data_IF_971609320335
#
_entry.id   IF_971609320335
#
_cell.length_a   1.000
_cell.length_b   1.000
_cell.length_c   1.000
_cell.angle_alpha   90.00
_cell.angle_beta   90.00
_cell.angle_gamma   90.00
#
_symmetry.space_group_name_H-M   'P 1'
#
loop_
_entity.id
_entity.type
_entity.pdbx_description
1 polymer ?
#
# COMPACT_ATOMS: atom_id res chain seq x y z
N UNK A 1 11.76 -11.81 -13.60
CA UNK A 1 11.13 -11.87 -12.66
C UNK A 1 9.76 -12.26 -12.39
N UNK A 2 9.47 -13.22 -11.30
CA UNK A 2 7.91 -13.23 -11.48
C UNK A 2 7.41 -12.51 -10.24
N UNK A 3 6.23 -11.60 -9.96
CA UNK A 3 5.73 -11.33 -8.97
C UNK A 3 4.33 -11.67 -8.37
N UNK A 4 3.98 -12.48 -7.37
CA UNK A 4 3.13 -12.91 -7.36
C UNK A 4 2.52 -11.71 -6.39
N UNK A 5 0.71 -11.77 -5.94
CA UNK A 5 0.36 -10.57 -5.52
C UNK A 5 0.42 -9.56 -5.27
N UNK A 6 1.48 -9.23 -7.01
CA UNK A 6 1.68 -7.90 -7.25
C UNK A 6 1.05 -6.46 -6.90
N UNK A 7 0.11 -6.37 -6.06
CA UNK A 7 -1.33 -5.40 -5.79
C UNK A 7 -1.22 -3.93 -7.09
N UNK A 8 -0.72 -2.97 -6.91
CA UNK A 8 -0.25 -1.91 -8.07
C UNK A 8 1.11 -2.07 -8.57
N UNK A 9 1.84 -2.72 -8.01
CA UNK A 9 3.17 -3.06 -8.38
C UNK A 9 4.42 -2.34 -7.78
N UNK A 10 4.11 -2.11 -6.11
CA UNK A 10 5.19 -1.01 -5.75
C UNK A 10 6.18 -1.50 -5.79
N UNK A 11 6.73 -3.42 -5.39
CA UNK A 11 7.62 -4.12 -5.05
C UNK A 11 8.32 -4.32 -6.22
N UNK A 12 7.54 -4.67 -7.38
CA UNK A 12 8.01 -4.66 -8.69
C UNK A 12 8.83 -3.12 -9.49
N UNK A 13 8.35 -2.03 -9.22
CA UNK A 13 8.40 -1.37 -9.15
C UNK A 13 9.98 -0.50 -8.86
N UNK A 14 10.19 -0.83 -7.54
CA UNK A 14 11.59 -0.89 -6.81
C UNK A 14 12.22 -1.33 -7.64
N UNK A 15 12.60 -2.96 -7.77
CA UNK A 15 13.23 -3.93 -8.18
C UNK A 15 13.74 -3.61 -10.03
N UNK A 16 12.59 -3.42 -10.30
CA UNK A 16 12.85 -2.53 -12.04
C UNK A 16 13.16 -1.60 -12.49
N UNK A 17 13.48 -0.43 -11.29
CA UNK A 17 14.26 0.78 -11.58
C UNK A 17 15.93 1.10 -11.16
N UNK A 18 16.35 -0.58 -11.39
CA UNK A 18 18.22 -0.91 -11.33
C UNK A 18 17.80 -1.37 -12.82
N UNK A 19 19.04 -0.33 -13.24
CA UNK A 19 19.85 -0.39 -14.47
C UNK A 19 20.95 -0.53 -14.38
N UNK A 20 21.72 -0.96 -15.50
CA UNK A 20 22.88 -1.85 -15.56
C UNK A 20 23.44 -0.55 -16.71
N UNK A 21 24.72 -0.19 -16.64
CA UNK A 21 25.72 0.57 -17.25
C UNK A 21 25.84 0.76 -18.34
N UNK A 22 24.51 0.04 -19.46
CA UNK A 22 24.36 -0.08 -21.01
C UNK A 22 22.94 0.48 -20.81
N UNK A 23 22.21 0.77 -19.40
CA UNK A 23 21.35 1.16 -19.71
C UNK A 23 19.90 0.33 -19.87
N UNK A 24 19.93 -1.05 -19.78
CA UNK A 24 18.92 -2.29 -19.71
C UNK A 24 18.98 -2.47 -18.31
N UNK A 25 17.44 -2.38 -17.97
CA UNK A 25 17.12 -3.09 -16.36
C UNK A 25 17.37 -4.32 -15.86
N UNK A 26 18.33 -4.46 -14.66
CA UNK A 26 18.88 -5.74 -13.98
C UNK A 26 17.78 -6.58 -13.65
N UNK A 27 16.71 -6.22 -13.46
CA UNK A 27 15.54 -7.24 -13.45
C UNK A 27 14.54 -6.91 -14.08
N UNK A 28 14.30 -7.38 -15.28
CA UNK A 28 13.57 -7.89 -15.98
C UNK A 28 11.78 -8.05 -15.60
N UNK A 29 10.55 -7.64 -15.21
CA UNK A 29 9.49 -8.16 -14.91
C UNK A 29 8.89 -9.12 -15.70
N UNK A 30 8.39 -10.33 -15.80
CA UNK A 30 7.95 -11.31 -16.60
C UNK A 30 6.51 -11.52 -16.37
N UNK A 31 6.19 -11.93 -15.39
CA UNK A 31 4.62 -12.20 -14.58
C UNK A 31 4.73 -11.32 -13.77
N UNK A 32 3.58 -10.90 -13.51
CA UNK A 32 2.72 -9.88 -12.91
C UNK A 32 1.01 -10.70 -12.00
N UNK A 33 1.09 -11.73 -11.32
CA UNK A 33 -0.13 -11.56 -10.46
C UNK A 33 -1.00 -11.12 -9.58
N UNK A 34 -2.41 -10.25 -10.56
CA UNK A 34 -3.29 -9.46 -9.46
C UNK A 34 -4.73 -9.46 -9.74
N UNK A 35 -5.17 -9.83 -8.05
CA UNK A 35 -6.84 -10.34 -8.38
C UNK A 35 -7.56 -8.95 -8.73
N UNK A 36 -7.66 -8.47 -7.94
CA UNK A 36 -8.21 -6.69 -7.69
C UNK A 36 -8.43 -6.01 -9.21
N UNK A 37 -9.11 -6.10 -9.94
CA UNK A 37 -9.06 -5.34 -11.36
C UNK A 37 -8.58 -3.62 -11.01
N UNK A 38 -9.12 -2.86 -10.37
CA UNK A 38 -8.52 -1.03 -10.08
C UNK A 38 -6.97 -1.57 -9.46
N UNK A 39 -6.53 -2.71 -9.27
CA UNK A 39 -4.65 -2.71 -8.67
C UNK A 39 -4.51 -3.16 -10.04
N UNK A 40 -5.05 -3.96 -11.10
CA UNK A 40 -4.26 -4.38 -12.05
C UNK A 40 -4.46 -3.27 -13.39
N UNK A 41 -5.49 -2.48 -13.14
CA UNK A 41 -5.26 -1.74 -14.21
C UNK A 41 -4.02 -0.66 -14.28
N UNK A 42 -3.79 -0.30 -12.72
CA UNK A 42 -2.97 0.37 -12.44
C UNK A 42 -1.39 -0.15 -12.85
N UNK A 43 -1.13 -1.69 -12.39
CA UNK A 43 -0.19 -2.56 -12.67
C UNK A 43 -0.06 -2.90 -14.19
N UNK A 44 -0.91 -2.87 -15.22
CA UNK A 44 -0.83 -2.61 -16.22
C UNK A 44 -0.59 -1.34 -17.20
N UNK A 45 -0.77 -0.08 -16.61
CA UNK A 45 -0.60 1.51 -16.81
C UNK A 45 1.06 1.31 -16.70
N UNK A 46 1.46 1.01 -15.37
CA UNK A 46 3.08 0.45 -15.14
C UNK A 46 3.63 -0.24 -16.15
N UNK A 47 3.33 -1.30 -16.34
CA UNK A 47 3.56 -2.24 -17.32
C UNK A 47 4.22 -1.83 -18.96
N UNK A 48 2.86 -0.93 -19.24
CA UNK A 48 3.21 -0.21 -20.34
C UNK A 48 4.21 0.79 -20.55
N UNK A 49 4.03 1.57 -19.34
CA UNK A 49 5.23 2.63 -19.06
C UNK A 49 6.42 2.15 -19.19
N UNK A 50 7.14 1.18 -18.67
CA UNK A 50 7.79 0.75 -18.93
C UNK A 50 8.19 0.16 -20.19
N UNK A 51 7.88 -0.42 -20.99
CA UNK A 51 8.08 -0.15 -22.41
C UNK A 51 9.31 0.69 -23.19
N UNK A 52 8.34 1.80 -22.80
CA UNK A 52 9.40 2.97 -23.75
C UNK A 52 10.55 3.58 -22.59
N UNK A 53 11.54 3.97 -23.44
CA UNK A 53 13.03 4.94 -23.23
C UNK A 53 12.61 5.56 -22.24
N UNK A 54 13.08 6.37 -21.22
CA UNK A 54 13.32 7.12 -20.49
C UNK A 54 13.28 8.43 -21.08
N UNK A 55 11.68 9.29 -20.43
CA UNK A 55 11.61 10.60 -21.58
C UNK A 55 11.36 10.42 -23.05
N UNK A 56 10.91 9.30 -23.53
CA UNK A 56 10.64 8.67 -24.82
C UNK A 56 8.70 8.49 -24.46
N UNK A 57 8.09 8.57 -23.67
CA UNK A 57 6.90 8.17 -23.39
C UNK A 57 6.17 8.96 -24.16
N UNK A 58 4.95 7.98 -24.88
CA UNK A 58 4.41 8.95 -26.06
C UNK A 58 3.24 9.78 -25.16
N UNK A 59 2.84 10.69 -26.22
CA UNK A 59 1.81 12.01 -25.45
C UNK A 59 0.55 11.37 -25.26
N UNK A 60 -0.01 10.20 -25.76
CA UNK A 60 -1.21 9.89 -25.78
C UNK A 60 -1.43 8.93 -24.61
N UNK A 61 0.04 8.62 -23.53
CA UNK A 61 -0.03 8.16 -22.09
C UNK A 61 -0.33 9.38 -21.59
N UNK A 62 0.00 10.58 -21.80
CA UNK A 62 -0.23 11.57 -20.58
C UNK A 62 -2.13 12.11 -20.90
N UNK A 63 -2.26 12.12 -22.26
CA UNK A 63 -3.50 12.49 -22.58
C UNK A 63 -4.46 11.45 -21.90
N UNK A 64 -4.30 9.84 -22.11
CA UNK A 64 -4.74 9.02 -20.61
C UNK A 64 -4.68 9.45 -19.14
N UNK A 65 -3.90 9.71 -18.86
CA UNK A 65 -3.76 10.32 -17.38
C UNK A 65 -3.91 11.33 -17.42
N UNK A 66 -4.27 12.70 -18.19
CA UNK A 66 -5.20 13.43 -17.85
C UNK A 66 -6.70 13.24 -17.75
N UNK A 67 -7.14 12.22 -18.65
CA UNK A 67 -8.66 11.93 -18.86
C UNK A 67 -8.87 12.68 -20.13
N UNK A 68 -8.26 12.66 -20.80
CA UNK A 68 -8.36 13.58 -22.32
C UNK A 68 -8.96 12.51 -23.25
N UNK A 69 -8.09 11.42 -23.40
CA UNK A 69 -8.79 10.30 -23.93
C UNK A 69 -9.56 8.97 -23.17
N UNK A 70 -10.56 7.85 -23.50
CA UNK A 70 -10.48 6.73 -22.84
C UNK A 70 -9.02 5.56 -22.61
N UNK A 71 -9.52 4.59 -21.70
CA UNK A 71 -9.14 3.70 -21.82
C UNK A 71 -8.98 2.43 -23.22
N UNK A 72 -9.47 2.44 -23.33
CA UNK A 72 -9.78 1.94 -24.81
C UNK A 72 -9.16 2.40 -25.89
N UNK A 73 -9.30 3.91 -26.22
CA UNK A 73 -8.57 4.52 -27.10
C UNK A 73 -6.78 4.22 -26.83
N UNK A 74 -6.67 4.48 -25.35
CA UNK A 74 -4.91 4.51 -25.34
C UNK A 74 -4.14 3.22 -25.57
N UNK A 75 -5.10 2.09 -25.22
CA UNK A 75 -4.61 0.91 -25.34
C UNK A 75 -4.96 0.04 -26.32
N UNK A 76 -5.57 0.69 -27.65
CA UNK A 76 -5.43 0.91 -29.17
C UNK A 76 -4.77 1.54 -29.61
N UNK A 77 -4.42 2.92 -29.08
CA UNK A 77 -3.41 3.90 -29.87
C UNK A 77 -1.93 3.48 -30.71
N UNK A 78 -1.75 3.55 -31.93
CA UNK A 78 -0.73 3.00 -32.48
C UNK A 78 1.11 3.00 -31.62
N UNK A 79 1.20 4.11 -30.85
CA UNK A 79 2.32 4.31 -30.53
C UNK A 79 2.43 3.70 -29.12
N UNK A 80 0.89 2.77 -28.76
CA UNK A 80 1.08 2.56 -27.42
C UNK A 80 0.44 0.82 -27.22
N UNK A 81 0.10 0.23 -28.76
CA UNK A 81 -0.82 -1.01 -28.79
C UNK A 81 0.30 -2.21 -28.19
N UNK A 82 1.60 -1.96 -29.30
CA UNK A 82 2.55 -3.37 -29.09
C UNK A 82 2.72 -3.21 -27.11
N UNK A 83 3.06 -2.27 -26.91
CA UNK A 83 3.69 -1.95 -25.77
C UNK A 83 2.25 -2.74 -24.59
N UNK A 84 1.34 -2.52 -25.09
CA UNK A 84 -0.10 -2.52 -23.87
C UNK A 84 -0.74 -4.54 -24.26
N UNK A 85 0.03 -5.31 -25.51
CA UNK A 85 -0.11 -6.38 -25.62
C UNK A 85 1.09 -7.06 -25.19
N UNK A 86 2.17 -6.60 -25.20
CA UNK A 86 3.40 -6.78 -24.61
C UNK A 86 3.06 -7.09 -23.01
N UNK A 87 2.44 -5.93 -22.46
CA UNK A 87 2.03 -5.31 -21.09
C UNK A 87 1.10 -6.41 -20.13
N UNK A 88 0.03 -6.83 -21.03
CA UNK A 88 -1.00 -7.60 -20.99
C UNK A 88 -0.60 -9.01 -20.69
N UNK A 89 0.61 -9.06 -21.55
CA UNK A 89 1.21 -10.49 -21.29
C UNK A 89 2.11 -10.65 -19.63
N UNK A 90 2.68 -9.79 -19.72
CA UNK A 90 3.41 -9.60 -18.00
C UNK A 90 2.40 -9.70 -17.38
N UNK A 91 1.05 -8.35 -16.87
CA UNK A 91 0.23 -8.51 -16.25
C UNK A 91 -1.00 -8.64 -16.22
N UNK A 92 -1.32 -10.22 -15.38
CA UNK A 92 -2.32 -10.97 -15.45
C UNK A 92 -3.04 -11.33 -14.22
N UNK A 93 -4.17 -10.43 -14.74
CA UNK A 93 -5.13 -10.24 -14.06
C UNK A 93 -6.01 -11.63 -13.34
N UNK A 94 -5.67 -12.13 -11.81
CA UNK A 94 -6.02 -13.60 -11.98
C UNK A 94 -5.65 -13.74 -10.38
N UNK A 95 -6.86 -14.54 -9.87
CA UNK A 95 -7.10 -14.69 -8.43
C UNK A 95 -5.93 -16.12 -8.28
N UNK A 96 -4.70 -16.45 -7.67
CA UNK A 96 -3.85 -17.49 -6.88
C UNK A 96 -5.13 -18.32 -5.94
N UNK A 97 -4.88 -19.38 -6.61
CA UNK A 97 -5.76 -20.49 -5.62
C UNK A 97 -7.12 -20.60 -6.23
N UNK A 98 -7.68 -20.07 -6.80
CA UNK A 98 -9.27 -20.03 -7.70
C UNK A 98 -8.79 -20.41 -8.87
N UNK A 99 -7.55 -19.54 -9.45
CA UNK A 99 -6.98 -19.48 -11.08
C UNK A 99 -6.36 -21.21 -11.26
N UNK A 100 -6.34 -21.86 -12.03
CA UNK A 100 -6.20 -23.22 -11.91
C UNK A 100 -4.73 -23.35 -12.24
N UNK A 101 -3.98 -23.95 -11.17
CA UNK A 101 -2.21 -23.68 -11.48
C UNK A 101 -1.81 -24.10 -12.61
N UNK A 102 -2.21 -25.07 -13.61
CA UNK A 102 -1.31 -25.14 -15.11
C UNK A 102 -1.77 -24.15 -15.74
N UNK A 103 -2.94 -22.85 -15.22
CA UNK A 103 -2.98 -21.66 -16.45
C UNK A 103 -1.48 -20.83 -15.72
N UNK A 104 -1.42 -20.90 -14.17
CA UNK A 104 -0.43 -19.98 -13.51
C UNK A 104 0.76 -20.25 -14.15
N UNK A 105 1.07 -21.30 -14.21
CA UNK A 105 2.30 -22.39 -14.43
C UNK A 105 2.95 -22.41 -15.50
N UNK A 106 1.80 -22.74 -16.94
CA UNK A 106 1.73 -22.38 -17.72
C UNK A 106 2.27 -20.81 -18.36
N UNK A 107 1.95 -19.68 -17.72
CA UNK A 107 2.08 -18.22 -17.90
C UNK A 107 3.74 -18.10 -17.70
N UNK A 108 4.38 -18.85 -16.26
CA UNK A 108 5.36 -19.37 -15.71
C UNK A 108 6.74 -19.41 -16.61
N UNK A 109 6.40 -20.68 -17.02
CA UNK A 109 6.68 -21.66 -17.81
C UNK A 109 7.15 -20.68 -19.23
N UNK A 110 5.94 -20.21 -19.91
CA UNK A 110 6.12 -19.34 -20.92
C UNK A 110 7.49 -18.07 -21.08
N UNK A 111 7.36 -17.55 -19.94
CA UNK A 111 7.84 -16.56 -19.68
C UNK A 111 9.57 -16.78 -19.29
N UNK A 112 9.57 -17.75 -18.72
CA UNK A 112 10.87 -18.09 -18.38
C UNK A 112 11.89 -18.65 -19.02
N UNK A 113 11.02 -19.64 -20.20
CA UNK A 113 11.47 -20.32 -21.08
C UNK A 113 12.67 -21.12 -20.67
N UNK A 114 14.16 -21.25 -20.99
CA UNK A 114 15.23 -22.13 -19.96
C UNK A 114 16.42 -20.71 -19.12
N UNK A 115 15.46 -19.87 -19.54
CA UNK A 115 16.42 -19.61 -17.92
C UNK A 115 16.07 -19.48 -16.68
N UNK A 116 17.15 -20.32 -15.76
CA UNK A 116 17.31 -20.70 -14.59
C UNK A 116 17.43 -19.70 -13.83
N UNK A 117 18.20 -18.34 -13.87
CA UNK A 117 18.57 -17.50 -12.55
C UNK A 117 17.41 -16.55 -13.07
N UNK A 118 16.16 -16.88 -12.59
CA UNK A 118 15.08 -15.76 -12.13
C UNK A 118 14.80 -15.45 -10.24
N UNK A 119 14.23 -14.52 -10.22
CA UNK A 119 13.47 -13.93 -9.26
C UNK A 119 12.04 -14.09 -8.60
N UNK A 120 11.48 -14.82 -7.77
CA UNK A 120 10.53 -14.72 -7.10
C UNK A 120 10.04 -13.44 -6.43
N UNK A 121 9.02 -12.87 -6.48
CA UNK A 121 8.61 -11.41 -5.54
C UNK A 121 7.44 -11.89 -5.26
N UNK A 122 7.27 -11.14 -4.33
CA UNK A 122 5.60 -11.52 -3.46
C UNK A 122 5.37 -10.81 -2.03
N UNK A 123 4.21 -10.45 -1.99
CA UNK A 123 3.43 -10.46 -0.81
C UNK A 123 2.10 -11.17 -0.54
N UNK A 124 2.32 -12.34 0.11
CA UNK A 124 1.10 -13.18 0.13
C UNK A 124 0.25 -12.94 1.14
N UNK A 125 -1.29 -12.49 1.48
CA UNK A 125 -1.80 -11.37 2.15
C UNK A 125 -1.41 -12.70 3.23
N UNK A 126 -1.27 -12.36 4.65
CA UNK A 126 -1.22 -12.80 5.67
C UNK A 126 -2.58 -12.64 6.75
N UNK A 127 -3.78 -12.22 6.54
CA UNK A 127 -5.09 -11.53 6.90
C UNK A 127 -5.61 -13.30 7.50
N UNK A 128 -4.94 -14.74 7.10
CA UNK A 128 -5.39 -16.08 7.60
C UNK A 128 -5.03 -15.79 9.11
N UNK A 129 -4.08 -15.34 9.61
CA UNK A 129 -3.06 -15.84 10.60
C UNK A 129 -3.85 -14.74 11.91
N UNK A 130 -4.58 -13.83 12.18
CA UNK A 130 -4.84 -12.90 13.32
C UNK A 130 -6.00 -13.22 12.94
N UNK A 131 -6.86 -13.93 14.24
CA UNK A 131 -8.14 -13.98 14.98
C UNK A 131 -9.35 -13.16 15.20
N UNK A 132 -8.66 -11.82 14.18
CA UNK A 132 -9.53 -10.92 14.12
C UNK A 132 -10.23 -10.07 13.41
N UNK A 133 -10.38 -10.90 12.32
CA UNK A 133 -11.44 -10.39 11.01
C UNK A 133 -12.92 -10.16 11.09
N UNK A 134 -13.65 -10.54 11.93
CA UNK A 134 -15.37 -10.64 12.26
C UNK A 134 -16.08 -9.37 11.71
N UNK A 135 -16.56 -9.94 10.55
CA UNK A 135 -17.95 -9.36 10.69
C UNK A 135 -18.21 -8.61 9.26
N UNK A 136 -18.24 -9.30 8.23
CA UNK A 136 -19.23 -8.68 7.33
C UNK A 136 -19.55 -9.69 5.70
N UNK A 137 -20.10 -10.97 6.44
CA UNK A 137 -21.40 -12.16 5.24
C UNK A 137 -21.62 -13.64 5.56
N UNK A 138 -22.52 -13.01 6.78
CA UNK A 138 -23.20 -14.89 7.23
C UNK A 138 -23.98 -15.17 6.19
N UNK A 139 -23.65 -16.23 5.65
CA UNK A 139 -24.76 -16.90 4.91
C UNK A 139 -23.88 -17.96 4.29
N UNK A 140 -23.49 -19.56 5.38
CA UNK A 140 -23.52 -20.60 4.89
C UNK A 140 -21.56 -20.71 5.33
N UNK A 141 -21.53 -21.44 6.14
CA UNK A 141 -21.04 -22.52 6.92
C UNK A 141 -18.61 -21.07 6.46
N UNK A 142 -18.96 -20.06 7.52
CA UNK A 142 -17.53 -19.14 7.48
C UNK A 142 -16.54 -19.36 7.46
N UNK A 143 -16.73 -20.40 9.00
CA UNK A 143 -15.19 -20.53 9.42
C UNK A 143 -14.38 -21.50 8.71
N UNK A 144 -14.97 -22.91 8.29
CA UNK A 144 -14.09 -23.55 7.29
C UNK A 144 -13.78 -22.69 5.82
N UNK A 145 -14.63 -21.80 4.97
CA UNK A 145 -14.36 -21.63 4.07
C UNK A 145 -13.30 -20.32 4.26
N UNK A 146 -13.23 -18.73 5.13
CA UNK A 146 -12.44 -18.21 5.17
C UNK A 146 -11.04 -18.71 6.44
N UNK A 147 -11.04 -19.74 6.52
CA UNK A 147 -9.46 -20.75 7.06
C UNK A 147 -8.89 -21.16 6.32
N UNK A 148 -9.59 -21.79 5.20
CA UNK A 148 -9.37 -22.66 4.02
C UNK A 148 -8.51 -22.19 3.00
N UNK A 149 -9.38 -20.78 2.39
CA UNK A 149 -8.80 -19.75 1.70
C UNK A 149 -7.75 -19.04 1.50
N UNK A 150 -7.64 -18.67 2.93
CA UNK A 150 -5.96 -17.22 3.04
C UNK A 150 -5.40 -17.97 4.19
N UNK A 151 -4.96 -19.41 4.40
CA UNK A 151 -4.20 -20.48 4.33
C UNK A 151 -3.64 -20.85 3.07
N UNK A 152 -5.01 -21.15 2.23
CA UNK A 152 -4.25 -21.55 0.51
C UNK A 152 -3.36 -20.21 -0.17
N UNK A 153 -3.27 -19.15 0.16
CA UNK A 153 -2.50 -18.12 -0.87
C UNK A 153 -1.47 -17.88 -0.28
N UNK A 154 -0.35 -18.52 0.88
CA UNK A 154 0.83 -18.60 1.50
C UNK A 154 1.35 -20.14 0.56
N UNK A 155 0.11 -20.78 0.78
CA UNK A 155 0.80 -22.49 -0.05
C UNK A 155 0.90 -22.04 -1.49
N UNK A 156 0.25 -21.40 -2.62
CA UNK A 156 0.11 -21.15 -3.60
C UNK A 156 1.86 -20.47 -3.75
N UNK A 157 2.15 -19.67 -2.91
CA UNK A 157 3.68 -18.89 -3.03
C UNK A 157 4.66 -20.02 -3.09
N UNK A 158 4.16 -20.52 -1.90
CA UNK A 158 5.63 -22.15 -1.75
C UNK A 158 5.23 -23.07 -2.43
N UNK A 159 4.22 -23.33 -3.04
CA UNK A 159 3.91 -24.08 -4.42
C UNK A 159 4.66 -23.77 -5.61
N UNK A 160 4.44 -22.40 -5.67
CA UNK A 160 5.34 -21.94 -6.93
C UNK A 160 7.04 -22.18 -6.15
N UNK A 161 7.58 -21.72 -5.18
CA UNK A 161 9.03 -22.08 -4.98
C UNK A 161 9.23 -23.70 -5.21
N UNK A 162 8.40 -24.39 -4.65
CA UNK A 162 8.50 -25.93 -5.07
C UNK A 162 8.38 -26.18 -6.85
N UNK A 163 7.67 -25.82 -7.26
CA UNK A 163 7.42 -26.33 -8.28
C UNK A 163 8.80 -25.57 -8.98
N UNK A 164 9.12 -24.43 -9.50
CA UNK A 164 10.05 -23.46 -10.35
C UNK A 164 11.50 -23.56 -9.42
N UNK A 165 11.95 -23.66 -8.43
CA UNK A 165 13.06 -23.55 -8.06
C UNK A 165 13.62 -22.22 -8.05
N UNK A 166 13.00 -20.92 -7.72
CA UNK A 166 13.60 -19.58 -8.49
C UNK A 166 14.74 -19.63 -7.53
N UNK A 167 16.01 -18.99 -8.26
CA UNK A 167 17.36 -18.82 -7.33
C UNK A 167 17.02 -17.76 -6.47
N UNK A 168 16.26 -16.84 -6.13
CA UNK A 168 16.05 -16.04 -5.51
C UNK A 168 14.25 -16.02 -5.35
N UNK A 169 14.47 -15.99 -3.69
CA UNK A 169 12.60 -15.47 -3.13
C UNK A 169 12.46 -14.11 -2.54
N UNK A 170 11.95 -13.66 -2.77
CA UNK A 170 11.91 -11.85 -1.58
C UNK A 170 10.65 -11.97 -1.24
N UNK A 171 10.05 -12.41 0.02
CA UNK A 171 8.68 -12.77 0.27
C UNK A 171 7.99 -11.33 1.15
N UNK A 172 7.43 -10.25 1.02
CA UNK A 172 7.38 -9.40 1.83
C UNK A 172 6.11 -10.02 2.75
N UNK A 173 5.83 -8.90 4.03
CA UNK A 173 5.12 -8.86 4.73
C UNK A 173 4.73 -7.79 5.80
N UNK A 174 3.30 -7.98 6.52
CA UNK A 174 3.42 -6.79 7.73
C UNK A 174 3.97 -7.49 8.95
N UNK A 175 4.50 -6.70 9.55
CA UNK A 175 5.21 -6.60 11.15
C UNK A 175 4.67 -7.31 11.99
N UNK A 176 2.68 -7.47 11.80
CA UNK A 176 1.79 -8.03 12.94
C UNK A 176 2.16 -9.61 12.33
N UNK A 177 2.93 -10.30 11.10
CA UNK A 177 3.16 -11.71 10.89
C UNK A 177 3.99 -12.48 12.27
N UNK A 178 4.82 -11.26 12.98
CA UNK A 178 5.87 -12.01 13.64
C UNK A 178 5.10 -12.82 14.95
N UNK A 179 3.89 -12.04 15.11
CA UNK A 179 3.42 -12.47 16.57
C UNK A 179 2.06 -13.21 16.11
N UNK A 180 2.01 -13.79 14.98
CA UNK A 180 0.74 -14.41 14.42
C UNK A 180 0.37 -15.91 15.23
N UNK A 181 -0.25 -16.34 15.61
CA UNK A 181 -0.94 -18.00 15.89
C UNK A 181 -1.38 -18.70 15.28
N UNK A 182 -1.02 -19.96 15.16
CA UNK A 182 -2.32 -20.98 14.15
C UNK A 182 -2.40 -22.31 15.55
N UNK A 183 -3.17 -22.45 15.98
CA UNK A 183 -3.70 -23.90 16.94
C UNK A 183 -2.61 -23.88 17.97
N UNK A 184 -2.23 -22.46 18.60
CA UNK A 184 -0.88 -22.57 19.44
C UNK A 184 0.35 -22.61 19.30
N UNK A 185 0.51 -22.45 17.93
CA UNK A 185 2.11 -22.61 17.21
C UNK A 185 2.39 -21.00 16.09
N UNK A 186 3.55 -20.64 16.43
CA UNK A 186 4.14 -19.46 15.78
C UNK A 186 3.87 -19.53 14.65
N UNK A 187 3.17 -19.05 13.30
CA UNK A 187 3.23 -19.40 12.22
C UNK A 187 4.49 -18.73 11.36
N UNK A 188 4.56 -17.76 11.83
CA UNK A 188 6.48 -17.19 11.55
C UNK A 188 7.21 -18.29 11.40
N UNK A 189 7.19 -19.08 12.46
CA UNK A 189 8.65 -20.03 12.69
C UNK A 189 8.15 -21.55 11.65
N UNK A 190 6.87 -21.67 11.44
CA UNK A 190 6.49 -22.63 10.18
C UNK A 190 6.86 -22.13 8.75
N UNK A 191 6.22 -20.85 8.78
CA UNK A 191 6.34 -20.42 6.90
C UNK A 191 8.11 -20.28 6.79
N UNK A 192 8.84 -19.94 8.03
CA UNK A 192 10.49 -19.82 7.87
C UNK A 192 11.29 -21.27 7.72
N UNK A 193 10.31 -22.49 8.18
CA UNK A 193 10.73 -23.78 7.90
C UNK A 193 10.03 -24.12 6.88
N UNK A 194 9.30 -23.62 6.26
CA UNK A 194 8.30 -24.13 4.62
C UNK A 194 9.44 -23.61 3.53
N UNK A 195 9.53 -22.47 4.17
CA UNK A 195 10.45 -21.95 3.07
C UNK A 195 12.05 -22.09 2.88
N UNK A 196 12.57 -22.21 4.16
CA UNK A 196 14.18 -23.14 4.20
C UNK A 196 14.14 -24.77 3.20
N UNK A 197 13.31 -25.48 3.90
CA UNK A 197 13.05 -26.98 2.71
C UNK A 197 12.05 -27.05 2.27
N UNK A 198 11.31 -26.36 1.42
CA UNK A 198 10.31 -26.33 0.22
C UNK A 198 9.74 -28.11 0.15
N UNK A 199 10.80 -28.47 -0.10
CA UNK A 199 10.67 -29.89 -0.54
C UNK A 199 11.57 -30.45 -0.44
N UNK A 200 11.92 -31.92 -0.70
CA UNK A 200 13.32 -32.82 -0.42
C UNK A 200 14.12 -32.48 -2.27
N UNK A 201 15.51 -32.32 -1.56
CA UNK A 201 16.16 -32.07 -2.88
C UNK A 201 16.17 -30.25 -3.27
N UNK A 202 15.56 -29.59 -1.62
CA UNK A 202 15.58 -27.98 -2.70
C UNK A 202 15.65 -27.48 -1.37
N UNK A 203 16.71 -26.56 -0.82
CA UNK A 203 16.92 -25.67 -0.06
C UNK A 203 17.00 -24.51 -0.06
N UNK A 204 16.86 -23.46 0.72
CA UNK A 204 17.17 -21.99 0.93
C UNK A 204 17.75 -21.69 2.27
N UNK A 205 18.72 -20.47 2.02
CA UNK A 205 19.48 -20.23 3.50
C UNK A 205 18.73 -18.21 2.96
N UNK A 206 17.81 -18.45 4.01
CA UNK A 206 17.08 -17.28 4.61
C UNK A 206 17.58 -16.28 5.00
N UNK A 207 18.16 -14.95 4.46
CA UNK A 207 19.13 -14.14 5.34
C UNK A 207 18.27 -12.94 5.91
N UNK A 208 18.51 -11.99 6.56
CA UNK A 208 17.91 -10.59 7.26
C UNK A 208 19.00 -9.57 6.18
N UNK A 209 18.14 -8.65 6.06
CA UNK A 209 18.65 -7.19 4.73
C UNK A 209 18.79 -6.64 5.88
N UNK A 210 19.04 -6.78 7.41
CA UNK A 210 19.31 -5.79 8.45
C UNK A 210 20.46 -5.85 8.96
N UNK A 211 20.54 -7.30 9.77
CA UNK A 211 21.50 -7.78 10.54
C UNK A 211 22.44 -9.08 9.95
N UNK A 212 23.77 -8.97 10.01
CA UNK A 212 24.63 -10.27 9.39
C UNK A 212 24.23 -11.24 11.33
N UNK A 213 23.97 -12.32 10.91
CA UNK A 213 23.85 -13.21 12.21
C UNK A 213 23.72 -14.67 11.25
N UNK A 214 24.03 -15.50 12.17
CA UNK A 214 24.74 -17.22 11.41
C UNK A 214 22.96 -17.42 11.48
N UNK A 215 23.04 -18.46 10.88
CA UNK A 215 21.67 -19.32 10.50
C UNK A 215 21.67 -20.07 11.64
N UNK A 216 19.91 -19.83 12.59
CA UNK A 216 19.82 -20.26 13.86
C UNK A 216 19.98 -19.33 15.07
N UNK A 217 20.92 -18.19 14.98
CA UNK A 217 20.96 -16.92 15.89
C UNK A 217 19.56 -15.34 15.58
N UNK A 218 19.45 -15.98 14.38
CA UNK A 218 17.98 -15.03 13.99
C UNK A 218 16.85 -15.23 14.44
N UNK A 219 16.82 -13.78 15.17
CA UNK A 219 15.43 -13.76 15.80
C UNK A 219 14.47 -13.28 14.60
N UNK A 220 13.15 -13.23 14.96
CA UNK A 220 11.71 -12.59 13.99
C UNK A 220 12.31 -11.27 13.82
N UNK A 221 12.03 -10.74 14.32
CA UNK A 221 12.51 -9.00 14.55
C UNK A 221 13.70 -8.84 13.37
N UNK A 222 14.42 -9.18 13.23
CA UNK A 222 15.86 -9.36 12.12
C UNK A 222 15.36 -9.07 11.17
N UNK A 223 14.34 -9.51 10.67
CA UNK A 223 13.63 -9.19 9.31
C UNK A 223 12.74 -8.24 9.03
N UNK A 224 13.13 -7.36 10.13
CA UNK A 224 12.17 -6.29 10.14
C UNK A 224 13.12 -4.96 9.60
N UNK A 225 12.31 -4.71 7.94
CA UNK A 225 12.90 -3.29 7.75
C UNK A 225 12.08 -2.16 7.85
N UNK A 226 12.55 -1.24 8.24
CA UNK A 226 12.05 0.35 8.62
C UNK A 226 11.77 1.19 7.56
N UNK A 227 11.01 1.40 7.11
CA UNK A 227 11.20 2.23 5.45
C UNK A 227 11.90 3.80 5.88
N UNK A 228 11.51 4.32 7.37
CA UNK A 228 11.85 5.83 7.52
C UNK A 228 13.52 5.57 7.80
N UNK A 229 13.95 4.37 7.80
CA UNK A 229 15.68 4.03 7.82
C UNK A 229 16.06 4.06 6.93
N UNK A 230 15.30 4.55 5.79
CA UNK A 230 16.08 4.08 3.90
C UNK A 230 15.12 5.71 3.58
N UNK A 231 15.00 6.26 4.52
CA UNK A 231 14.76 7.97 3.56
C UNK A 231 13.38 7.74 2.91
N UNK A 232 12.51 7.34 3.46
CA UNK A 232 10.68 7.48 3.00
C UNK A 232 10.41 7.99 4.31
N UNK A 233 9.48 8.91 4.06
CA UNK A 233 8.79 10.39 4.93
C UNK A 233 7.69 9.07 5.97
N UNK A 234 7.69 8.14 6.25
CA UNK A 234 6.73 7.35 6.39
C UNK A 234 7.19 5.72 7.42
N UNK A 235 6.40 6.28 9.13
CA UNK A 235 6.63 4.74 9.83
C UNK A 235 6.22 3.64 9.21
N UNK A 236 6.59 2.77 8.33
CA UNK A 236 6.05 1.39 7.70
C UNK A 236 7.14 0.45 7.94
N UNK A 237 6.46 -0.12 9.10
CA UNK A 237 7.51 -1.71 8.80
C UNK A 237 7.22 -2.82 8.12
N UNK A 238 7.93 -3.65 7.77
CA UNK A 238 7.66 -4.44 6.59
C UNK A 238 8.91 -5.63 7.36
N UNK A 239 8.48 -7.00 7.52
CA UNK A 239 9.44 -8.13 7.09
C UNK A 239 9.26 -8.43 6.06
N UNK A 240 10.86 -8.73 5.51
CA UNK A 240 11.10 -8.78 4.21
C UNK A 240 11.83 -10.64 4.34
N UNK A 241 11.74 -11.97 4.09
CA UNK A 241 12.25 -12.52 4.04
C UNK A 241 13.38 -13.09 2.76
N UNK A 242 13.98 -12.79 2.60
CA UNK A 242 15.24 -13.05 1.10
C UNK A 242 15.55 -14.62 1.70
N UNK A 243 15.18 -15.23 0.54
CA UNK A 243 16.07 -16.40 0.71
C UNK A 243 17.03 -16.92 -0.37
N UNK A 244 17.99 -17.45 -0.40
CA UNK A 244 18.79 -17.72 -1.73
C UNK A 244 18.93 -18.94 -1.45
N UNK A 245 18.97 -19.86 -3.12
CA UNK A 245 18.47 -21.15 -3.07
C UNK A 245 19.95 -21.56 -2.45
N UNK A 246 20.58 -23.01 -1.70
CA UNK A 246 21.50 -23.65 -1.34
C UNK A 246 23.03 -23.25 -2.44
N UNK A 247 22.25 -24.25 -3.44
CA UNK A 247 23.72 -24.25 -4.78
C UNK A 247 23.98 -22.77 -5.32
N UNK A 248 23.02 -22.06 -5.43
CA UNK A 248 23.79 -21.01 -5.65
C UNK A 248 24.15 -19.68 -4.62
N UNK A 249 23.94 -19.86 -3.17
CA UNK A 249 24.19 -19.52 -1.96
C UNK A 249 26.20 -20.01 -2.43
N UNK A 250 26.35 -21.43 -2.75
CA UNK A 250 27.66 -22.12 -2.65
C UNK A 250 28.08 -21.41 -3.93
N UNK A 251 27.59 -21.22 -4.99
CA UNK A 251 27.97 -20.51 -5.87
C UNK A 251 28.57 -19.47 -6.36
N UNK A 252 28.52 -18.54 -5.03
CA UNK A 252 28.28 -17.17 -4.76
C UNK A 252 29.17 -16.48 -3.27
N UNK A 253 31.09 -16.44 -3.97
CA UNK A 253 31.62 -16.59 -2.46
C UNK A 253 31.24 -14.73 -1.75
N UNK A 254 31.01 -14.02 -2.83
CA UNK A 254 30.57 -12.63 -2.05
C UNK A 254 29.64 -13.12 -0.94
N UNK A 255 29.01 -13.89 -0.80
CA UNK A 255 27.97 -14.04 0.28
C UNK A 255 28.81 -14.50 2.14
N UNK A 256 30.10 -14.99 1.94
CA UNK A 256 30.49 -15.17 2.79
C UNK A 256 31.92 -14.36 3.11
N UNK A 257 32.59 -13.84 1.62
CA UNK A 257 33.47 -12.85 1.94
C UNK A 257 33.29 -11.44 2.49
N UNK A 258 32.22 -11.17 2.03
CA UNK A 258 31.82 -9.67 1.87
C UNK A 258 30.50 -9.56 2.36
N UNK A 259 29.98 -10.29 3.42
CA UNK A 259 27.86 -10.33 4.01
C UNK A 259 27.78 -8.83 4.05
N UNK A 260 28.30 -8.36 4.65
CA UNK A 260 27.52 -6.98 4.82
C UNK A 260 27.44 -5.92 3.58
N UNK A 261 27.82 -5.88 2.37
CA UNK A 261 27.36 -5.57 1.33
C UNK A 261 25.89 -6.17 0.95
N UNK A 262 25.37 -7.09 1.12
CA UNK A 262 23.60 -7.52 1.61
C UNK A 262 22.93 -7.27 2.22
N UNK A 263 23.55 -6.27 3.41
CA UNK A 263 22.45 -5.47 4.27
C UNK A 263 22.62 -4.11 3.64
N UNK A 264 20.77 -3.51 4.11
CA UNK A 264 20.49 -2.30 3.54
C UNK A 264 20.99 -1.16 4.56
N UNK A 265 21.95 -0.27 3.67
CA UNK A 265 22.20 0.92 4.27
C UNK A 265 21.02 1.94 4.55
N UNK A 266 21.86 2.62 6.21
CA UNK A 266 20.66 3.49 6.31
C UNK A 266 20.93 4.40 6.65
N UNK A 267 19.88 5.60 5.94
CA UNK A 267 19.88 7.24 5.64
C UNK A 267 20.37 7.66 6.59
N UNK A 268 21.60 8.74 7.13
CA UNK A 268 21.61 9.84 7.99
C UNK A 268 20.48 10.67 8.16
N UNK A 269 20.32 11.08 7.01
CA UNK A 269 19.38 12.23 7.09
C UNK A 269 17.47 11.86 6.79
N UNK A 270 16.79 11.74 7.99
CA UNK A 270 15.49 11.20 7.94
C UNK A 270 14.36 12.51 7.22
N UNK A 271 13.61 11.81 6.22
CA UNK A 271 12.74 12.89 5.44
C UNK A 271 11.32 13.51 6.31
N UNK A 272 10.96 14.53 6.12
CA UNK A 272 9.69 14.64 6.67
C UNK A 272 8.32 14.94 5.60
N UNK A 273 7.16 14.81 5.97
CA UNK A 273 6.12 14.90 4.93
C UNK A 273 6.39 16.71 4.03
N UNK A 274 6.94 17.06 4.74
CA UNK A 274 7.48 18.62 3.84
C UNK A 274 7.97 18.39 2.72
N UNK A 275 8.82 16.94 2.78
CA UNK A 275 10.27 16.88 1.71
C UNK A 275 8.86 16.13 0.85
N UNK A 276 8.41 15.01 1.44
CA UNK A 276 7.17 14.24 0.28
C UNK A 276 6.24 15.20 -0.42
N UNK A 277 5.87 16.47 0.15
CA UNK A 277 5.03 17.68 -0.84
C UNK A 277 5.57 18.38 -1.25
N UNK A 278 7.09 18.83 -1.15
CA UNK A 278 7.61 19.72 -1.77
C UNK A 278 7.46 19.53 -3.35
N UNK A 279 6.91 20.81 -4.22
CA UNK A 279 6.43 21.40 -5.08
C UNK A 279 5.26 20.93 -5.53
N UNK A 280 4.23 19.93 -4.98
CA UNK A 280 3.05 19.69 -5.31
C UNK A 280 2.37 21.22 -5.37
N UNK A 281 1.23 21.35 -6.22
CA UNK A 281 0.55 22.44 -6.48
C UNK A 281 -0.70 22.92 -5.11
N UNK A 282 -0.88 23.95 -4.52
CA UNK A 282 -1.63 23.89 -3.67
C UNK A 282 -3.40 23.87 -4.16
N UNK A 283 -3.83 22.73 -3.12
CA UNK A 283 -5.47 22.00 -3.67
C UNK A 283 -6.17 22.08 -2.55
N UNK A 284 -7.53 22.75 -2.96
CA UNK A 284 -8.75 22.76 -1.76
C UNK A 284 -9.35 21.47 -1.88
N UNK A 285 -10.19 21.30 -0.46
CA UNK A 285 -11.04 20.77 -0.70
C UNK A 285 -12.34 20.58 -1.76
N UNK A 286 -12.93 19.42 -1.91
CA UNK A 286 -13.69 19.32 -2.85
C UNK A 286 -15.28 19.47 -1.90
N UNK A 287 -16.50 19.92 -2.35
CA UNK A 287 -17.56 19.59 -1.69
C UNK A 287 -17.62 18.40 -1.75
N UNK A 288 -18.52 17.45 -0.49
CA UNK A 288 -18.73 16.56 -0.56
C UNK A 288 -20.04 15.82 -0.97
N UNK A 289 -20.53 15.12 -1.52
CA UNK A 289 -21.86 14.89 -1.64
C UNK A 289 -23.13 15.90 -3.44
N UNK A 290 -21.93 17.13 -3.02
CA UNK A 290 -22.82 18.36 -4.32
C UNK A 290 -21.93 18.60 -5.48
N UNK A 291 -21.95 18.85 -6.25
CA UNK A 291 -21.49 19.31 -7.50
C UNK A 291 -20.61 20.44 -6.90
N UNK A 292 -18.97 20.04 -7.13
CA UNK A 292 -18.12 21.06 -6.76
C UNK A 292 -17.87 22.11 -7.82
N UNK A 293 -18.38 23.21 -7.12
CA UNK A 293 -18.13 24.50 -7.87
C UNK A 293 -16.74 25.38 -6.71
N UNK A 294 -16.22 26.31 -7.67
CA UNK A 294 -15.46 27.59 -6.62
C UNK A 294 -16.86 28.39 -6.19
N UNK A 295 -17.72 28.63 -6.24
CA UNK A 295 -18.88 29.31 -6.05
C UNK A 295 -19.59 28.89 -4.76
N UNK A 296 -19.42 27.53 -5.21
CA UNK A 296 -20.55 26.60 -4.28
C UNK A 296 -19.76 26.63 -2.75
N UNK A 297 -18.24 25.85 -3.42
CA UNK A 297 -17.21 25.79 -2.39
C UNK A 297 -16.63 26.98 -1.21
N UNK A 298 -16.88 28.36 -2.19
CA UNK A 298 -17.30 29.49 -1.25
C UNK A 298 -18.31 30.13 -0.47
N UNK A 299 -19.47 29.18 -0.60
CA UNK A 299 -20.29 29.66 -0.18
C UNK A 299 -20.21 28.79 0.96
N UNK A 300 -19.66 27.53 1.09
CA UNK A 300 -20.30 26.58 2.11
C UNK A 300 -18.91 27.01 3.07
N UNK A 301 -18.23 27.20 2.45
CA UNK A 301 -16.70 27.97 3.44
C UNK A 301 -17.15 29.28 4.33
N UNK A 302 -17.79 30.24 3.78
CA UNK A 302 -18.51 31.06 4.55
C UNK A 302 -19.77 31.09 5.43
N UNK A 303 -20.46 30.17 5.14
CA UNK A 303 -21.43 29.31 6.24
C UNK A 303 -20.89 28.42 7.15
N UNK A 304 -20.02 27.88 6.99
CA UNK A 304 -19.26 27.11 8.51
C UNK A 304 -19.08 27.45 9.45
N UNK A 305 -18.39 28.61 10.00
CA UNK A 305 -18.84 29.06 10.98
C UNK A 305 -19.88 28.84 11.65
N UNK A 306 -21.12 28.72 11.25
CA UNK A 306 -22.25 29.28 11.62
C UNK A 306 -22.60 27.52 11.80
N UNK A 307 -21.81 26.34 11.87
CA UNK A 307 -21.65 25.22 12.16
C UNK A 307 -21.18 24.98 13.58
N UNK A 308 -20.57 25.77 13.74
CA UNK A 308 -20.27 26.10 15.81
C UNK A 308 -20.89 26.55 16.92
N UNK A 309 -22.27 27.03 15.76
CA UNK A 309 -23.55 27.67 16.92
C UNK A 309 -23.70 26.42 17.74
N UNK A 310 -23.65 26.88 18.83
CA UNK A 310 -23.58 26.09 20.44
C UNK A 310 -22.56 25.11 20.72
N UNK A 311 -21.41 25.27 20.22
CA UNK A 311 -20.25 24.80 20.54
C UNK A 311 -19.98 25.99 21.88
N UNK A 312 -19.75 25.12 22.97
CA UNK A 312 -19.13 25.34 24.57
C UNK A 312 -18.00 25.38 24.54
N UNK A 313 -17.44 25.51 24.12
CA UNK A 313 -15.64 25.24 24.44
C UNK A 313 -14.74 26.56 24.70
N UNK A 314 -13.69 26.92 25.09
CA UNK A 314 -12.90 27.97 25.20
C UNK A 314 -12.49 27.66 23.70
N UNK A 315 -11.70 27.20 23.29
CA UNK A 315 -11.57 27.04 21.79
C UNK A 315 -12.28 27.30 20.73
N UNK A 316 -13.77 27.72 21.09
CA UNK A 316 -14.00 28.22 20.13
C UNK A 316 -13.75 29.49 19.42
N UNK A 317 -13.50 30.43 20.14
CA UNK A 317 -13.05 31.68 19.49
C UNK A 317 -11.46 31.49 18.67
N UNK A 318 -10.76 31.09 18.75
CA UNK A 318 -10.05 30.64 18.17
C UNK A 318 -9.98 29.55 17.22
N UNK A 319 -10.72 29.34 16.86
CA UNK A 319 -11.29 28.24 15.42
C UNK A 319 -11.96 29.42 14.55
N UNK A 320 -12.84 29.81 14.99
CA UNK A 320 -13.94 31.21 14.44
C UNK A 320 -12.56 32.02 13.82
N UNK A 321 -11.79 32.75 14.64
CA UNK A 321 -10.71 33.50 14.51
C UNK A 321 -10.12 32.99 13.18
N UNK A 322 -9.24 31.57 13.21
CA UNK A 322 -8.92 31.02 12.21
C UNK A 322 -9.86 30.44 10.87
N UNK A 323 -10.75 30.65 11.37
CA UNK A 323 -11.63 30.61 9.76
C UNK A 323 -12.32 31.89 9.03
N UNK A 324 -11.96 32.82 9.86
CA UNK A 324 -12.66 34.36 9.47
C UNK A 324 -11.22 34.39 8.52
N UNK A 325 -9.65 33.99 8.99
CA UNK A 325 -8.58 34.46 8.10
C UNK A 325 -8.76 33.74 7.42
N UNK A 326 -8.79 32.00 7.05
CA UNK A 326 -8.72 31.67 5.95
C UNK A 326 -9.94 32.18 5.27
N UNK A 327 -11.33 32.78 5.26
CA UNK A 327 -12.18 32.70 4.17
C UNK A 327 -11.62 34.11 3.88
N UNK A 328 -10.79 34.98 4.57
CA UNK A 328 -10.46 36.75 3.73
C UNK A 328 -9.52 36.01 2.81
N UNK A 329 -8.83 35.20 2.81
CA UNK A 329 -7.29 34.49 2.22
C UNK A 329 -7.91 34.04 0.84
N UNK A 330 -9.04 32.77 1.51
CA UNK A 330 -9.61 32.12 -0.28
C UNK A 330 -10.44 33.19 -1.30
N UNK A 331 -10.84 34.21 -0.50
CA UNK A 331 -11.63 35.61 -1.04
C UNK A 331 -10.70 36.69 -2.11
N UNK A 332 -9.51 36.48 -1.58
CA UNK A 332 -8.66 37.50 -2.00
C UNK A 332 -8.16 36.69 -3.41
N UNK A 333 -7.49 35.16 -3.08
CA UNK A 333 -7.60 34.13 -3.98
C UNK A 333 -8.33 33.90 -5.00
N UNK A 334 -9.46 34.10 -5.06
CA UNK A 334 -10.75 33.93 -6.30
C UNK A 334 -10.74 35.61 -6.84
N UNK A 335 -10.84 36.18 -6.04
CA UNK A 335 -11.00 37.96 -6.92
C UNK A 335 -9.56 38.10 -7.63
N UNK A 336 -8.50 37.63 -7.68
CA UNK A 336 -7.75 37.56 -8.57
C UNK A 336 -7.36 36.52 -10.15
N UNK A 337 -8.12 36.74 -10.92
CA UNK A 337 -8.22 35.95 -12.13
C UNK A 337 -7.27 35.94 -13.21
N UNK A 338 -5.84 36.26 -12.59
CA UNK A 338 -4.70 35.57 -12.82
C UNK A 338 -4.32 34.13 -12.18
N UNK A 339 -4.85 33.66 -11.38
CA UNK A 339 -4.74 32.37 -10.45
C UNK A 339 -5.29 31.04 -11.11
N UNK A 340 -5.96 30.79 -12.11
CA UNK A 340 -6.99 29.79 -12.76
C UNK A 340 -5.69 28.50 -12.75
N UNK A 341 -4.40 28.41 -12.41
CA UNK A 341 -3.36 27.86 -12.57
C UNK A 341 -2.50 27.41 -11.37
N UNK A 342 -3.81 27.63 -9.93
CA UNK A 342 -3.18 27.81 -8.55
C UNK A 342 -3.86 26.85 -7.98
N UNK A 343 -5.43 26.09 -8.02
CA UNK A 343 -5.89 25.26 -7.47
C UNK A 343 -6.51 24.16 -8.30
N UNK A 344 -5.02 23.50 -9.05
CA UNK A 344 -5.48 22.62 -9.90
C UNK A 344 -6.97 21.55 -9.13
N UNK A 345 -8.24 21.51 -9.92
CA UNK A 345 -9.91 20.40 -9.82
C UNK A 345 -8.68 18.96 -10.45
N UNK A 346 -8.64 18.22 -9.53
CA UNK A 346 -7.92 16.70 -10.46
C UNK A 346 -9.19 16.59 -10.44
N UNK A 347 -9.95 16.33 -11.74
CA UNK A 347 -10.62 15.37 -11.51
C UNK A 347 -10.46 13.94 -11.56
N UNK A 348 -10.96 13.56 -10.24
CA UNK A 348 -10.70 12.23 -9.99
C UNK A 348 -11.95 11.64 -10.43
N UNK A 349 -12.68 10.56 -11.29
CA UNK A 349 -13.37 10.31 -12.20
C UNK A 349 -14.59 9.46 -11.15
N UNK A 350 -15.82 9.75 -11.35
CA UNK A 350 -16.67 9.00 -10.22
C UNK A 350 -15.92 7.43 -9.41
N UNK A 351 -15.77 7.74 -7.99
CA UNK A 351 -15.55 6.48 -7.55
C UNK A 351 -16.98 5.83 -7.18
N UNK A 352 -16.10 4.33 -7.86
CA UNK A 352 -17.68 3.15 -7.66
C UNK A 352 -18.11 3.45 -5.88
N UNK A 353 -19.17 3.61 -6.32
CA UNK A 353 -20.29 3.51 -4.80
C UNK A 353 -20.10 2.52 -3.78
N UNK A 354 -18.85 1.56 -4.31
CA UNK A 354 -18.61 0.86 -3.07
C UNK A 354 -17.48 0.71 -2.03
N UNK A 355 -16.52 1.74 -2.40
CA UNK A 355 -15.12 2.62 -1.28
C UNK A 355 -15.86 2.73 0.05
N UNK A 356 -16.05 2.62 0.89
CA UNK A 356 -17.08 2.74 2.42
C UNK A 356 -15.54 3.01 2.89
N UNK A 357 -15.20 4.43 3.19
CA UNK A 357 -14.46 4.68 3.69
C UNK A 357 -15.09 4.94 5.39
N UNK A 358 -14.24 4.25 5.91
CA UNK A 358 -15.10 4.26 7.78
C UNK A 358 -14.66 5.33 7.78
N UNK A 359 -15.65 5.80 8.21
CA UNK A 359 -15.54 7.08 10.14
C UNK A 359 -15.08 6.45 11.20
N UNK A 360 -13.90 6.88 11.27
CA UNK A 360 -13.16 6.82 12.61
C UNK A 360 -14.15 7.61 13.44
N UNK A 361 -15.18 6.59 14.48
CA UNK A 361 -15.61 7.23 15.83
C UNK A 361 -14.57 7.80 16.84
N UNK A 362 -14.47 8.61 17.42
CA UNK A 362 -13.47 8.81 19.22
C UNK A 362 -14.63 8.43 19.95
N UNK A 363 -14.48 6.89 20.36
CA UNK A 363 -14.36 6.59 21.79
C UNK A 363 -12.87 6.73 22.47
N UNK A 364 -13.01 7.07 23.16
CA UNK A 364 -11.67 7.85 24.32
C UNK A 364 -10.67 8.29 23.78
N UNK A 365 -10.30 9.50 24.04
CA UNK A 365 -9.47 10.46 23.63
C UNK A 365 -9.24 10.93 25.26
N UNK A 366 -8.14 10.56 26.24
CA UNK A 366 -7.60 10.92 27.35
C UNK A 366 -6.02 11.09 26.62
N UNK A 367 -5.55 12.12 26.44
CA UNK A 367 -3.90 12.60 26.79
C UNK A 367 -3.43 12.43 25.36
N UNK A 368 -3.83 13.36 24.04
CA UNK A 368 -3.67 14.03 23.47
C UNK A 368 -2.97 15.26 23.50
N UNK A 369 -1.56 15.96 23.47
CA UNK A 369 -1.30 17.27 23.69
C UNK A 369 -1.33 18.39 22.56
N UNK A 370 -2.60 19.19 23.20
CA UNK A 370 -2.87 20.18 22.41
C UNK A 370 -2.09 20.70 21.82
N UNK A 371 -0.96 20.93 22.01
CA UNK A 371 0.03 21.85 20.87
C UNK A 371 0.33 21.93 19.65
N UNK A 372 -0.08 21.30 19.22
CA UNK A 372 -0.04 20.83 18.02
C UNK A 372 -0.96 20.88 16.88
N UNK A 373 -1.91 21.21 17.56
CA UNK A 373 -3.79 21.87 17.05
C UNK A 373 -3.77 22.36 16.03
N UNK A 374 -3.19 23.85 16.43
CA UNK A 374 -3.01 24.71 15.96
C UNK A 374 -2.24 25.24 14.54
N UNK A 375 -1.43 24.58 14.43
CA UNK A 375 -0.69 24.07 12.86
C UNK A 375 -1.64 23.27 12.08
N UNK A 376 -3.10 23.21 12.32
CA UNK A 376 -3.27 22.48 10.86
C UNK A 376 -4.01 23.45 10.17
N UNK A 377 -3.40 23.32 8.82
CA UNK A 377 -3.89 24.29 8.24
C UNK A 377 -5.61 23.48 7.68
N UNK A 378 -6.99 24.56 7.91
CA UNK A 378 -7.96 24.53 8.30
C UNK A 378 -9.03 23.76 7.20
N UNK A 379 -7.88 23.12 6.09
CA UNK A 379 -8.38 23.00 4.91
C UNK A 379 -9.14 21.58 4.74
N UNK A 380 -8.88 20.71 5.99
CA UNK A 380 -10.01 19.53 6.51
C UNK A 380 -11.03 19.36 7.57
N UNK A 381 -11.68 20.67 7.91
CA UNK A 381 -11.97 20.76 8.95
C UNK A 381 -13.59 20.78 8.70
N UNK A 382 -13.90 21.00 7.29
CA UNK A 382 -15.34 21.27 6.59
C UNK A 382 -16.13 20.16 6.95
N UNK A 383 -15.88 18.71 6.77
CA UNK A 383 -16.06 17.09 6.28
C UNK A 383 -16.60 16.91 7.43
N UNK A 384 -16.55 16.97 8.46
CA UNK A 384 -16.73 16.30 9.63
C UNK A 384 -18.03 16.75 10.07
N UNK A 385 -18.51 17.24 10.36
CA UNK A 385 -19.61 18.32 11.39
C UNK A 385 -21.03 18.37 11.02
N UNK A 386 -21.77 17.47 10.10
CA UNK A 386 -23.03 17.24 9.76
C UNK A 386 -23.78 16.15 10.55
N UNK A 387 -23.93 15.83 11.80
CA UNK A 387 -25.40 15.32 12.41
C UNK A 387 -25.14 16.04 14.08
N UNK A 388 -25.33 16.74 14.01
CA UNK A 388 -25.98 17.52 15.63
C UNK A 388 -27.07 18.15 15.24
N UNK A 389 -27.92 17.75 15.51
CA UNK A 389 -29.28 18.52 15.42
C UNK A 389 -30.88 18.16 14.95
N UNK A 390 -30.99 17.14 16.08
CA UNK A 390 -32.51 17.14 16.27
C UNK A 390 -32.85 16.47 17.84
N UNK A 391 -33.43 17.01 18.80
CA UNK A 391 -33.31 17.29 20.01
C UNK A 391 -35.26 16.16 20.09
N UNK A 392 -35.17 15.80 21.21
CA UNK A 392 -36.32 14.34 22.04
C UNK A 392 -36.13 13.45 22.06
N UNK A 393 -36.95 12.59 22.37
CA UNK A 393 -37.42 12.47 24.37
C UNK A 393 -36.73 11.52 24.75
N UNK A 394 -36.88 11.81 26.56
CA UNK A 394 -36.49 10.66 27.65
C UNK A 394 -37.25 9.35 26.98
N UNK A 395 -36.38 8.36 27.76
CA UNK A 395 -36.41 7.15 29.10
C UNK A 395 -35.11 6.89 29.57
N UNK A 396 -34.88 6.42 31.02
CA UNK A 396 -34.18 6.23 31.95
C UNK A 396 -33.77 4.74 31.53
N UNK A 397 -32.52 4.31 31.61
CA UNK A 397 -32.44 3.28 32.97
C UNK A 397 -30.65 2.52 32.75
N UNK A 398 -30.21 2.62 33.68
CA UNK A 398 -28.81 1.70 34.38
C UNK A 398 -27.80 2.26 33.71
N UNK A 399 -26.70 2.63 34.24
CA UNK A 399 -25.51 2.59 34.54
C UNK A 399 -25.36 1.23 35.53
N UNK A 400 -24.43 0.33 35.07
CA UNK A 400 -24.00 -0.75 36.32
C UNK A 400 -22.58 -1.15 35.85
N UNK A 401 -21.61 -0.64 36.69
CA UNK A 401 -20.71 -1.56 37.55
C UNK A 401 -19.16 -1.47 36.57
N UNK A 402 -18.09 -0.45 37.08
CA UNK A 402 -16.87 -1.79 36.79
C UNK A 402 -15.72 -2.20 35.98
N UNK A 403 -14.55 -2.04 35.89
CA UNK A 403 -13.54 -1.65 36.92
C UNK A 403 -12.38 -1.49 36.27
N UNK A 404 -11.31 0.14 36.54
CA UNK A 404 -9.89 -0.23 35.80
C UNK A 404 -9.11 -0.97 37.06
N UNK A 405 -8.22 -1.70 36.57
CA UNK A 405 -6.96 -2.05 37.12
C UNK A 405 -5.63 -2.48 35.69
N UNK A 406 -4.49 -2.07 35.67
CA UNK A 406 -3.69 -1.37 36.14
C UNK A 406 -2.56 -0.83 35.21
N UNK A 407 -2.24 0.01 35.05
CA UNK A 407 -0.77 0.66 34.38
C UNK A 407 0.42 0.55 35.85
N UNK A 408 1.86 0.05 35.47
CA UNK A 408 2.66 -0.17 36.35
C UNK A 408 3.66 -0.44 35.45
N UNK A 409 4.40 0.67 35.01
CA UNK A 409 6.06 0.93 35.32
C UNK A 409 6.70 -0.76 35.14
N UNK A 410 7.38 -0.62 33.24
CA UNK A 410 8.81 -0.98 32.95
C UNK A 410 9.00 -0.81 31.55
#
# INVERSE_FOLDING_TARGET
MIDLFAGPGGLCEGFSSIFDEAGGRRFAVKVSVEKDPIAHRTLLLRAIFRKFPKGKVPTCYYEYVRGEITREEFLSHPDTKEAAEQAAREARCAELGVTPPEEVDGWIREALGDEADWVLIGGPPCQAYSLAGRSRLRSKDPEKFEADAKHFLYTEYLRIIQEFAPAVFVMENVKGMLNSMNSGKRIFEKILADLKAPRDGLSYEIRSLVVQKKEGELDPNDYVIEADDHGIPQSRHRVILFGIRSDVVEATPALLTNPEHFLLAKVKKKFGVSAALAGLPALRSRISREPDSQDAWMKAVRESPQLLKGWHRPVRVEIEAAMEKFIKRAEKRTASARALSQWMLIQVGPCPSHYRIGIWTPRSVESFSMKRAATCDLTCTVTCLRRVSLPRKSTRRTCETFRRSSCQTI
#
